data_IF_757793896997
#
_entry.id   IF_757793896997
#
_cell.length_a   1.000
_cell.length_b   1.000
_cell.length_c   1.000
_cell.angle_alpha   90.00
_cell.angle_beta   90.00
_cell.angle_gamma   90.00
#
_symmetry.space_group_name_H-M   'P 1'
#
loop_
_entity.id
_entity.type
_entity.pdbx_description
1 polymer ?
#
# COMPACT_ATOMS: atom_id res chain seq x y z
N UNK A 1 7.86 17.84 -31.63
CA UNK A 1 8.29 18.30 -30.64
C UNK A 1 8.09 17.95 -29.27
N UNK A 2 7.48 17.07 -28.89
CA UNK A 2 6.96 16.80 -27.56
C UNK A 2 7.61 15.66 -27.59
N UNK A 3 7.81 14.60 -28.74
CA UNK A 3 8.17 13.07 -28.20
C UNK A 3 9.27 12.84 -26.60
N UNK A 4 10.43 13.56 -26.67
CA UNK A 4 11.47 13.82 -26.02
C UNK A 4 11.43 13.88 -24.88
N UNK A 5 10.26 15.00 -24.90
CA UNK A 5 9.49 15.03 -23.57
C UNK A 5 8.71 14.59 -23.01
N UNK A 6 7.94 13.70 -23.73
CA UNK A 6 7.22 12.73 -22.96
C UNK A 6 7.66 11.49 -22.54
N UNK A 7 8.69 11.18 -23.79
CA UNK A 7 9.46 9.83 -22.97
C UNK A 7 10.07 9.92 -21.59
N UNK A 8 10.53 10.97 -21.61
CA UNK A 8 11.17 11.55 -20.18
C UNK A 8 10.11 11.83 -18.88
N UNK A 9 9.21 12.41 -19.24
CA UNK A 9 7.78 12.59 -18.39
C UNK A 9 7.33 11.28 -17.56
N UNK A 10 6.98 10.50 -18.60
CA UNK A 10 6.79 9.55 -18.62
C UNK A 10 7.92 8.18 -17.34
N UNK A 11 8.70 8.72 -17.39
CA UNK A 11 9.67 7.61 -16.63
C UNK A 11 9.75 8.75 -15.47
N UNK A 12 9.57 10.04 -15.68
CA UNK A 12 9.52 10.32 -14.55
C UNK A 12 8.33 10.00 -13.40
N UNK A 13 7.74 10.31 -14.41
CA UNK A 13 6.01 10.16 -13.67
C UNK A 13 6.06 8.63 -12.95
N UNK A 14 6.54 7.56 -13.85
CA UNK A 14 6.58 6.47 -12.75
C UNK A 14 7.41 6.23 -11.37
N UNK A 15 8.23 7.32 -11.50
CA UNK A 15 8.80 7.31 -10.01
C UNK A 15 8.23 7.67 -9.22
N UNK A 16 8.01 8.82 -9.70
CA UNK A 16 6.61 9.75 -8.56
C UNK A 16 5.69 8.63 -8.47
N UNK A 17 4.73 7.70 -9.07
CA UNK A 17 3.75 7.30 -9.24
C UNK A 17 4.69 6.30 -7.78
N UNK A 18 5.62 5.44 -7.90
CA UNK A 18 6.24 4.57 -6.81
C UNK A 18 5.89 5.09 -5.81
N UNK A 19 6.91 5.92 -5.78
CA UNK A 19 6.67 6.95 -4.37
C UNK A 19 5.40 7.07 -3.53
N UNK A 20 4.30 7.72 -4.26
CA UNK A 20 2.97 7.32 -3.86
C UNK A 20 2.31 6.57 -3.50
N UNK A 21 2.42 5.74 -4.75
CA UNK A 21 1.62 4.41 -4.17
C UNK A 21 1.92 3.29 -2.98
N UNK A 22 3.67 3.49 -3.16
CA UNK A 22 4.20 3.01 -1.81
C UNK A 22 3.24 3.52 -0.81
N UNK A 23 3.69 4.21 -0.40
CA UNK A 23 2.21 4.97 0.76
C UNK A 23 0.98 4.32 0.48
N UNK A 24 0.18 3.96 -0.56
CA UNK A 24 -1.01 3.96 -0.73
C UNK A 24 -1.01 2.98 -0.89
N UNK A 25 -0.69 1.83 -1.35
CA UNK A 25 -0.93 0.31 -1.68
C UNK A 25 -0.50 -0.36 -0.17
N UNK A 26 0.31 0.24 0.51
CA UNK A 26 0.66 -0.69 2.11
C UNK A 26 -0.24 0.03 3.21
N UNK A 27 -0.75 1.34 2.95
CA UNK A 27 -0.90 2.49 4.00
C UNK A 27 -2.09 1.81 4.06
N UNK A 28 -2.36 0.99 4.90
CA UNK A 28 -3.67 0.60 5.52
C UNK A 28 -4.16 2.14 6.03
N UNK A 29 -5.20 2.73 6.16
CA UNK A 29 -5.81 3.64 6.84
C UNK A 29 -6.08 3.32 8.29
N UNK A 30 -5.15 2.97 8.96
CA UNK A 30 -4.61 2.57 10.39
C UNK A 30 -6.02 3.58 11.81
N UNK A 31 -5.49 5.02 11.03
CA UNK A 31 -6.24 6.07 11.85
C UNK A 31 -8.08 5.38 11.88
N UNK A 32 -8.49 5.05 10.66
CA UNK A 32 -10.19 4.88 10.09
C UNK A 32 -10.37 3.52 11.01
N UNK A 33 -9.29 2.65 10.85
CA UNK A 33 -9.55 1.88 11.30
C UNK A 33 -9.58 1.44 13.02
N UNK A 34 -8.84 2.39 13.85
CA UNK A 34 -8.99 2.98 15.30
C UNK A 34 -10.28 2.81 15.71
N UNK A 35 -10.74 4.40 14.50
CA UNK A 35 -12.21 4.56 14.49
C UNK A 35 -13.09 3.72 14.19
N UNK A 36 -13.25 2.62 13.47
CA UNK A 36 -14.34 2.01 13.20
C UNK A 36 -13.94 1.06 14.26
N UNK A 37 -13.04 0.06 14.06
CA UNK A 37 -13.52 -0.84 15.08
C UNK A 37 -12.41 -0.33 16.72
N UNK A 38 -12.30 0.37 17.11
CA UNK A 38 -12.16 0.62 18.35
C UNK A 38 -11.76 -0.22 19.48
N UNK A 39 -10.43 -0.81 18.70
CA UNK A 39 -9.44 -1.69 19.46
C UNK A 39 -9.45 -1.92 21.29
N UNK A 40 -9.85 -2.63 21.74
CA UNK A 40 -9.51 -2.45 23.54
C UNK A 40 -8.18 -2.74 23.70
N UNK A 41 -7.94 -2.34 24.99
CA UNK A 41 -6.79 -2.59 25.93
C UNK A 41 -5.99 -3.92 25.36
N UNK A 42 -7.01 -5.37 25.30
CA UNK A 42 -6.08 -6.47 24.92
C UNK A 42 -5.10 -6.26 23.54
N UNK A 43 -6.14 -5.62 22.64
CA UNK A 43 -5.96 -5.63 21.41
C UNK A 43 -5.20 -4.69 20.74
N UNK A 44 -4.87 -3.67 21.61
CA UNK A 44 -3.74 -2.51 20.90
C UNK A 44 -2.63 -3.05 20.94
N UNK A 45 -2.19 -4.15 21.34
CA UNK A 45 -0.46 -4.42 21.29
C UNK A 45 -0.59 -5.11 19.44
N UNK A 46 -1.79 -5.90 19.38
CA UNK A 46 -1.76 -6.53 18.02
C UNK A 46 -1.94 -5.35 16.91
N UNK A 47 -3.10 -4.75 17.53
CA UNK A 47 -2.85 -2.68 16.47
C UNK A 47 -1.86 -2.19 16.40
N UNK A 48 -0.95 -2.34 17.00
CA UNK A 48 0.30 -1.31 17.44
C UNK A 48 1.31 -2.48 16.36
N UNK A 49 1.10 -3.53 16.68
CA UNK A 49 2.21 -4.37 15.97
C UNK A 49 1.65 -3.99 14.43
N UNK A 50 0.62 -3.80 13.74
CA UNK A 50 -0.08 -3.80 12.53
C UNK A 50 0.21 -2.46 11.95
N UNK A 51 0.28 -1.21 12.75
CA UNK A 51 0.73 -0.11 12.52
C UNK A 51 2.01 -0.49 12.25
N UNK A 52 2.95 -0.48 12.76
CA UNK A 52 4.61 -1.04 12.90
C UNK A 52 4.60 -1.33 11.69
N UNK A 53 4.65 -2.72 10.90
CA UNK A 53 4.36 -3.41 9.89
C UNK A 53 4.18 -3.22 8.70
N UNK A 54 2.82 -2.19 8.77
CA UNK A 54 2.38 -1.35 7.44
C UNK A 54 3.45 0.05 7.45
N UNK A 55 3.92 0.52 8.32
CA UNK A 55 4.77 1.53 7.97
C UNK A 55 6.19 0.53 7.58
N UNK A 56 6.95 -0.04 8.30
CA UNK A 56 8.02 -0.69 7.43
C UNK A 56 7.86 -1.05 6.43
N UNK A 57 6.58 -1.62 5.97
CA UNK A 57 6.57 -1.67 4.18
C UNK A 57 6.30 -1.11 3.70
N UNK A 58 5.41 0.31 4.33
CA UNK A 58 6.11 1.43 3.04
C UNK A 58 6.87 1.86 2.93
N UNK A 59 7.89 1.93 4.16
CA UNK A 59 9.12 2.72 4.08
C UNK A 59 10.15 1.63 3.25
N UNK A 60 9.97 0.48 2.95
CA UNK A 60 11.12 -0.23 2.65
C UNK A 60 10.19 -0.42 0.93
N UNK A 61 9.13 -0.12 1.03
CA UNK A 61 8.34 -0.16 -0.58
C UNK A 61 9.15 1.30 -1.36
N UNK A 62 8.85 2.62 -0.54
CA UNK A 62 9.58 4.03 -1.10
C UNK A 62 11.18 3.42 -1.54
N UNK A 63 11.60 2.56 -0.63
CA UNK A 63 13.06 2.70 -0.68
C UNK A 63 13.51 2.00 -2.01
N UNK A 64 12.26 0.93 -2.36
CA UNK A 64 13.02 0.01 -3.47
C UNK A 64 12.22 1.24 -5.07
N UNK A 65 11.74 2.10 -4.69
CA UNK A 65 11.74 2.57 -6.17
C UNK A 65 12.61 3.42 -6.87
N UNK A 66 12.33 3.66 -8.24
CA UNK A 66 13.67 3.89 -9.24
C UNK A 66 14.06 5.30 -8.71
N UNK A 67 15.42 5.83 -8.62
CA UNK A 67 15.90 6.66 -8.75
C UNK A 67 16.32 7.46 -9.87
N UNK A 68 16.92 6.29 -10.89
CA UNK A 68 16.98 6.66 -12.50
C UNK A 68 15.83 6.11 -13.30
N UNK A 69 16.20 6.74 -14.54
CA UNK A 69 15.32 6.47 -15.77
C UNK A 69 16.32 5.00 -16.07
N UNK A 70 15.00 3.83 -16.49
CA UNK A 70 16.14 3.28 -16.73
C UNK A 70 16.07 3.30 -18.46
N UNK A 71 17.69 2.91 -19.24
CA UNK A 71 17.79 3.32 -20.50
C UNK A 71 17.22 2.21 -21.69
N UNK A 72 16.73 1.31 -21.23
CA UNK A 72 16.66 0.19 -22.31
C UNK A 72 15.49 -0.63 -21.62
N UNK A 73 15.14 -1.09 -22.85
CA UNK A 73 13.66 -2.14 -22.35
C UNK A 73 14.07 -3.12 -21.24
N UNK A 74 15.00 -3.60 -21.25
CA UNK A 74 15.33 -4.86 -20.62
C UNK A 74 15.53 -4.39 -19.00
N UNK A 75 15.99 -3.10 -19.11
CA UNK A 75 16.46 -2.81 -17.83
C UNK A 75 14.96 -2.30 -17.02
N UNK A 76 14.02 -1.64 -18.04
CA UNK A 76 12.85 -1.31 -17.53
C UNK A 76 12.13 -2.58 -17.18
N UNK A 77 12.20 -3.89 -17.64
CA UNK A 77 11.75 -5.61 -17.10
C UNK A 77 12.17 -4.87 -15.74
N UNK A 78 13.67 -5.07 -15.81
CA UNK A 78 14.40 -5.21 -14.11
C UNK A 78 13.66 -4.31 -13.14
N UNK A 79 13.53 -3.33 -13.76
CA UNK A 79 12.77 -2.48 -12.71
C UNK A 79 11.58 -2.68 -12.38
N UNK A 80 10.76 -3.02 -12.70
CA UNK A 80 9.03 -3.90 -13.21
C UNK A 80 9.04 -4.71 -11.98
N UNK A 81 10.15 -6.01 -12.43
CA UNK A 81 10.34 -7.03 -11.84
C UNK A 81 10.38 -6.59 -10.19
N UNK A 82 11.75 -5.56 -9.78
CA UNK A 82 11.91 -5.42 -8.65
C UNK A 82 10.93 -4.83 -8.08
N UNK A 83 10.36 -3.80 -8.55
CA UNK A 83 9.21 -3.32 -7.91
C UNK A 83 8.56 -4.22 -7.44
N UNK A 84 7.50 -5.06 -8.51
CA UNK A 84 6.90 -5.96 -8.03
C UNK A 84 7.22 -7.02 -6.74
N UNK A 85 8.41 -7.58 -7.08
CA UNK A 85 9.04 -8.10 -5.89
C UNK A 85 8.95 -7.58 -4.77
N UNK A 86 9.49 -6.29 -4.52
CA UNK A 86 9.17 -5.39 -3.44
C UNK A 86 7.77 -5.26 -2.69
N UNK A 87 6.58 -5.10 -3.56
CA UNK A 87 5.28 -5.13 -3.21
C UNK A 87 4.94 -6.42 -2.81
N UNK A 88 5.66 -7.98 -3.00
CA UNK A 88 4.85 -8.86 -2.73
C UNK A 88 5.44 -8.99 -1.38
N UNK A 89 6.88 -8.52 -1.34
CA UNK A 89 7.30 -8.66 0.30
C UNK A 89 6.96 -7.81 1.54
N UNK A 90 6.18 -6.86 0.98
CA UNK A 90 5.66 -5.80 1.89
C UNK A 90 4.24 -6.50 2.44
N UNK A 91 3.80 -6.60 1.05
CA UNK A 91 2.08 -7.78 1.74
C UNK A 91 2.35 -8.96 2.03
N UNK A 92 3.39 -9.68 2.63
CA UNK A 92 4.16 -10.57 2.85
C UNK A 92 4.26 -10.39 4.25
N UNK A 93 5.35 -9.21 4.72
CA UNK A 93 5.30 -8.47 5.86
C UNK A 93 3.87 -8.00 6.77
N UNK A 94 2.98 -7.83 5.99
CA UNK A 94 2.06 -6.80 6.85
C UNK A 94 0.81 -8.23 7.12
N UNK A 95 0.87 -8.97 6.04
CA UNK A 95 -0.34 -10.26 6.25
C UNK A 95 -0.35 -10.76 7.76
N UNK A 96 0.62 -11.51 8.22
CA UNK A 96 0.42 -11.97 9.64
C UNK A 96 -0.14 -11.28 10.77
N UNK A 97 0.42 -9.57 10.80
CA UNK A 97 0.17 -9.06 11.65
C UNK A 97 -1.24 -8.33 11.57
N UNK A 98 -1.80 -8.28 10.27
CA UNK A 98 -3.06 -7.81 9.90
C UNK A 98 -3.80 -9.02 10.22
N UNK A 99 -3.31 -10.47 10.19
CA UNK A 99 -4.24 -12.00 10.71
C UNK A 99 -4.60 -11.70 12.08
N UNK A 100 -3.33 -11.63 12.87
CA UNK A 100 -3.47 -11.69 13.75
C UNK A 100 -4.52 -10.77 15.28
N UNK A 101 -4.31 -9.43 14.02
CA UNK A 101 -5.04 -7.96 14.80
C UNK A 101 -6.42 -9.17 14.59
N UNK A 102 -6.75 -9.00 12.97
CA UNK A 102 -8.41 -9.68 12.91
C UNK A 102 -8.46 -10.64 13.48
N UNK A 103 -7.97 -11.66 13.93
CA UNK A 103 -8.37 -12.67 14.89
C UNK A 103 -8.70 -12.30 16.31
N UNK A 104 -7.88 -11.16 16.68
CA UNK A 104 -7.85 -10.96 18.12
C UNK A 104 -9.35 -9.95 17.94
N UNK A 105 -10.23 -9.39 17.47
CA UNK A 105 -11.76 -9.22 17.08
C UNK A 105 -12.61 -9.75 17.39
N UNK A 106 -13.99 -9.07 18.11
CA UNK A 106 -14.48 -9.22 18.57
C UNK A 106 -15.71 -9.80 17.08
N UNK A 107 -17.02 -10.28 16.74
CA UNK A 107 -17.45 -10.49 16.09
C UNK A 107 -18.41 -9.07 15.54
N UNK A 108 -18.13 -8.69 16.63
CA UNK A 108 -19.03 -6.93 15.54
C UNK A 108 -17.54 -6.17 15.51
N UNK A 109 -17.11 -6.06 16.24
CA UNK A 109 -15.69 -5.73 15.14
C UNK A 109 -15.29 -6.12 13.93
N UNK A 110 -15.22 -7.51 14.01
CA UNK A 110 -14.99 -8.24 12.36
C UNK A 110 -15.96 -7.49 11.37
N UNK A 111 -17.22 -7.46 12.07
CA UNK A 111 -18.52 -6.84 10.96
C UNK A 111 -18.19 -5.16 10.66
N UNK A 112 -17.74 -4.83 11.88
CA UNK A 112 -17.27 -3.22 11.43
C UNK A 112 -16.23 -2.87 10.31
N UNK A 113 -15.13 -4.03 10.49
CA UNK A 113 -14.14 -3.95 9.98
C UNK A 113 -14.39 -4.21 8.24
N UNK A 114 -15.03 -5.08 8.03
CA UNK A 114 -15.11 -6.00 6.88
C UNK A 114 -16.16 -5.04 5.74
N UNK A 115 -17.01 -3.97 6.51
CA UNK A 115 -17.70 -2.88 6.02
C UNK A 115 -17.14 -1.77 5.67
N UNK A 116 -15.89 -1.55 6.22
CA UNK A 116 -14.92 -0.73 5.65
C UNK A 116 -14.57 -0.80 4.31
N UNK A 117 -14.35 0.43 3.68
CA UNK A 117 -14.03 0.09 2.32
C UNK A 117 -12.33 1.17 1.77
N UNK A 118 -11.95 0.20 1.11
CA UNK A 118 -10.82 1.66 0.32
C UNK A 118 -11.72 3.22 0.12
N UNK A 119 -11.07 4.04 0.35
CA UNK A 119 -11.28 5.57 -0.27
C UNK A 119 -12.19 5.39 -1.81
N UNK A 120 -13.28 5.66 -2.05
CA UNK A 120 -13.74 5.30 -3.75
C UNK A 120 -12.91 6.03 -4.32
N UNK A 121 -12.16 5.46 -5.78
CA UNK A 121 -12.01 6.44 -6.60
C UNK A 121 -13.07 6.23 -7.60
N UNK A 122 -12.76 8.18 -7.83
CA UNK A 122 -13.29 8.49 -8.78
C UNK A 122 -14.05 8.01 -9.84
N UNK A 123 -12.91 7.13 -10.38
CA UNK A 123 -12.96 6.50 -11.69
C UNK A 123 -14.41 5.04 -11.96
N UNK A 124 -14.18 4.49 -10.27
CA UNK A 124 -15.25 3.66 -10.15
C UNK A 124 -16.26 3.79 -9.28
N UNK A 125 -16.32 4.98 -8.58
CA UNK A 125 -17.46 5.53 -7.83
C UNK A 125 -18.73 5.58 -8.61
N UNK A 126 -19.21 5.55 -10.09
CA UNK A 126 -20.26 5.95 -10.57
C UNK A 126 -21.02 4.42 -10.59
N UNK A 127 -19.90 3.09 -10.42
CA UNK A 127 -20.70 1.95 -10.37
C UNK A 127 -21.29 1.49 -9.61
N UNK A 128 -21.24 2.20 -8.17
CA UNK A 128 -22.00 1.68 -7.11
C UNK A 128 -23.57 2.10 -7.05
N UNK A 129 -24.29 2.42 -7.87
CA UNK A 129 -25.73 2.41 -7.47
C UNK A 129 -26.22 1.38 -8.01
#
# INVERSE_FOLDING_TARGET
>A
MNGPTEGTRSASNLASLCSQQAGGFINLPVQRIEQVVQPTAQQRSAFDDLKKATQNASDQLRSSCPTAVAKSPMARLDTVEAQLKAMADAIEAVRPNLKNFYASLSDDQKARFNTMRPPPSDALSPQQR
#
